data_IF_145659886491
#
_entry.id   IF_145659886491
#
_cell.length_a   1.000
_cell.length_b   1.000
_cell.length_c   1.000
_cell.angle_alpha   90.00
_cell.angle_beta   90.00
_cell.angle_gamma   90.00
#
_symmetry.space_group_name_H-M   'P 1'
#
loop_
_entity.id
_entity.type
_entity.pdbx_description
1 polymer ?
#
# COMPACT_ATOMS: atom_id res chain seq x y z
N UNK A 1 -1.30 5.65 -4.41
CA UNK A 1 -1.78 4.78 -3.70
C UNK A 1 -1.71 4.39 -2.14
N UNK A 2 -2.38 4.22 -1.61
CA UNK A 2 -2.62 4.61 -0.22
C UNK A 2 -2.62 3.12 1.00
N UNK A 3 -1.48 3.15 1.78
CA UNK A 3 -1.47 1.76 2.42
C UNK A 3 -1.61 2.04 4.18
N UNK A 4 -2.41 1.13 4.43
CA UNK A 4 -2.79 0.86 6.08
C UNK A 4 -2.30 -0.20 6.57
N UNK A 5 -1.21 -0.81 7.35
CA UNK A 5 -0.67 -1.54 8.54
C UNK A 5 -1.29 -1.35 9.73
N UNK A 6 -1.50 -2.47 10.30
CA UNK A 6 -2.05 -2.82 11.38
C UNK A 6 -0.84 -4.04 11.83
N UNK A 7 -0.16 -3.61 12.23
CA UNK A 7 1.04 -5.06 13.14
C UNK A 7 -0.28 -5.61 14.60
N UNK A 8 0.01 -6.79 14.92
CA UNK A 8 -0.83 -7.43 15.99
C UNK A 8 -1.00 -6.03 16.72
N UNK A 9 -2.61 -6.38 17.72
CA UNK A 9 -2.64 -5.68 18.93
C UNK A 9 -1.32 -5.01 19.72
N UNK A 10 -1.08 -3.95 19.62
CA UNK A 10 0.18 -3.43 20.55
C UNK A 10 1.04 -3.06 20.16
N UNK A 11 1.83 -2.97 19.13
CA UNK A 11 2.89 -2.89 18.28
C UNK A 11 3.10 -1.39 17.89
N UNK A 12 2.38 -1.29 16.60
CA UNK A 12 2.23 -0.26 16.04
C UNK A 12 1.56 -0.07 14.75
N UNK A 13 0.85 0.90 14.22
CA UNK A 13 -0.10 1.45 13.03
C UNK A 13 0.86 1.99 11.92
N UNK A 14 0.70 1.97 10.52
CA UNK A 14 1.53 2.27 9.62
C UNK A 14 0.48 2.70 8.30
N UNK A 15 0.61 3.67 8.21
CA UNK A 15 0.07 4.80 7.01
C UNK A 15 0.98 5.12 5.95
N UNK A 16 1.00 4.87 5.13
CA UNK A 16 2.24 5.09 3.46
C UNK A 16 1.23 5.87 2.79
N UNK A 17 1.54 7.10 1.93
CA UNK A 17 1.43 7.27 0.69
C UNK A 17 2.40 6.86 -0.47
N UNK A 18 2.28 6.36 -1.34
CA UNK A 18 3.30 6.31 -2.69
C UNK A 18 2.59 7.11 -4.03
N UNK A 19 2.98 7.81 -4.80
CA UNK A 19 2.38 8.37 -5.85
C UNK A 19 3.32 8.17 -7.26
N UNK A 20 3.34 7.39 -8.05
CA UNK A 20 3.86 7.50 -8.91
C UNK A 20 3.60 8.17 -10.70
N UNK A 21 4.50 8.58 -10.74
CA UNK A 21 4.37 9.72 -11.85
C UNK A 21 4.01 8.58 -13.48
N UNK A 22 3.74 8.66 -14.89
CA UNK A 22 3.62 7.66 -15.85
C UNK A 22 4.61 7.45 -16.16
N UNK A 23 5.87 7.89 -15.62
CA UNK A 23 7.64 7.42 -15.89
C UNK A 23 7.41 6.18 -15.01
N UNK A 24 7.45 6.35 -14.01
CA UNK A 24 7.56 5.21 -13.03
C UNK A 24 8.09 6.09 -11.58
N UNK A 25 8.19 6.78 -12.06
CA UNK A 25 9.17 8.16 -10.79
C UNK A 25 8.17 8.32 -9.54
N UNK A 26 8.61 7.77 -8.23
CA UNK A 26 8.00 8.80 -7.21
C UNK A 26 8.08 10.03 -6.85
N UNK A 27 6.91 10.70 -6.90
CA UNK A 27 7.08 12.37 -6.27
C UNK A 27 7.03 12.57 -5.26
N UNK A 28 6.73 11.42 -4.35
CA UNK A 28 6.67 11.74 -2.91
C UNK A 28 6.17 10.47 -2.07
N UNK A 29 6.74 10.20 -1.08
CA UNK A 29 6.18 8.91 -0.50
C UNK A 29 6.84 8.73 0.98
N UNK A 30 5.61 8.54 1.90
CA UNK A 30 6.05 9.22 3.08
C UNK A 30 5.11 7.96 4.18
N UNK A 31 5.72 7.92 5.15
CA UNK A 31 5.23 6.68 6.27
C UNK A 31 4.94 6.90 7.72
N UNK A 32 3.48 7.39 8.19
CA UNK A 32 3.30 7.29 9.05
C UNK A 32 3.02 6.56 9.82
N UNK A 33 3.74 5.94 11.51
CA UNK A 33 3.78 5.53 12.55
C UNK A 33 3.11 5.80 14.06
N UNK A 34 2.30 5.25 14.18
CA UNK A 34 2.02 5.05 15.59
C UNK A 34 2.52 4.24 16.34
N UNK A 35 2.95 4.83 17.40
CA UNK A 35 3.61 3.60 18.29
C UNK A 35 2.61 3.35 19.86
N UNK A 36 2.89 2.53 20.41
CA UNK A 36 2.55 2.01 21.90
C UNK A 36 2.15 3.23 22.80
N UNK A 37 3.20 3.62 22.57
CA UNK A 37 3.65 4.68 24.12
C UNK A 37 2.94 6.09 23.41
N UNK A 38 1.73 6.59 22.31
CA UNK A 38 1.63 7.67 21.81
C UNK A 38 2.36 8.38 20.96
N UNK A 39 3.21 7.73 20.69
CA UNK A 39 4.73 8.87 19.85
C UNK A 39 4.02 8.54 18.47
N UNK A 40 4.00 9.82 17.16
CA UNK A 40 3.76 9.81 16.33
C UNK A 40 4.61 9.93 15.17
N UNK A 41 5.46 9.10 14.65
CA UNK A 41 6.33 9.37 13.52
C UNK A 41 5.88 9.44 12.03
N UNK A 42 7.17 10.60 11.71
CA UNK A 42 6.43 11.19 9.68
C UNK A 42 7.57 10.52 9.38
N UNK A 43 7.99 9.32 8.38
CA UNK A 43 9.31 9.19 8.03
C UNK A 43 9.27 8.92 6.55
N UNK A 44 10.32 9.59 5.58
CA UNK A 44 10.54 9.34 4.50
C UNK A 44 10.21 7.69 3.85
N UNK A 45 10.07 7.30 2.90
CA UNK A 45 9.98 5.87 2.19
C UNK A 45 11.29 5.46 1.01
N UNK A 46 11.77 4.88 1.60
CA UNK A 46 13.09 4.35 0.75
C UNK A 46 12.96 4.35 -0.52
N UNK A 47 14.01 4.53 -1.37
CA UNK A 47 13.99 4.55 -2.78
C UNK A 47 13.82 2.75 -3.39
N UNK A 48 14.52 1.71 -2.71
CA UNK A 48 13.70 0.48 -3.20
C UNK A 48 12.74 -0.34 -2.76
N UNK A 49 11.81 0.87 -2.70
CA UNK A 49 10.11 0.51 -2.40
C UNK A 49 9.57 0.17 -3.45
N UNK A 50 8.69 -0.40 -3.86
CA UNK A 50 8.23 -1.29 -5.04
C UNK A 50 6.94 -2.06 -4.89
N UNK A 51 5.75 -1.99 -5.22
CA UNK A 51 4.94 -2.87 -6.30
C UNK A 51 5.19 -3.90 -7.28
N UNK A 52 5.10 -5.45 -7.15
CA UNK A 52 4.89 -6.17 -8.47
C UNK A 52 4.32 -6.71 -8.14
N UNK A 53 3.47 -8.00 -8.97
CA UNK A 53 2.69 -8.65 -9.46
C UNK A 53 1.55 -8.17 -9.67
N UNK A 54 0.65 -7.99 -11.48
CA UNK A 54 -0.09 -6.97 -11.23
C UNK A 54 -1.52 -7.83 -11.60
N UNK A 55 -2.46 -7.46 -11.73
CA UNK A 55 -3.46 -7.93 -11.91
C UNK A 55 -4.45 -6.95 -12.85
N UNK A 56 -4.82 -6.88 -14.17
CA UNK A 56 -5.45 -6.13 -15.03
C UNK A 56 -7.41 -5.97 -14.34
N UNK A 57 -7.93 -5.30 -14.13
CA UNK A 57 -9.61 -5.40 -14.18
C UNK A 57 -9.79 -5.40 -16.24
N UNK A 58 -10.83 -6.08 -15.50
CA UNK A 58 -11.50 -6.81 -16.80
C UNK A 58 -12.61 -5.26 -16.87
N UNK A 59 -13.03 -5.25 -16.30
CA UNK A 59 -13.99 -3.91 -16.39
C UNK A 59 -13.52 -2.69 -17.07
N UNK A 60 -12.42 -2.09 -16.33
CA UNK A 60 -11.82 -0.67 -16.64
C UNK A 60 -10.48 -1.02 -17.35
N UNK A 61 -9.83 -1.87 -17.48
CA UNK A 61 -8.33 -2.12 -18.11
C UNK A 61 -7.39 -1.21 -17.18
N UNK A 62 -7.54 -1.60 -15.93
CA UNK A 62 -6.42 -0.26 -14.94
C UNK A 62 -5.86 -2.06 -14.48
N UNK A 63 -4.26 -1.16 -14.30
CA UNK A 63 -3.42 -2.39 -13.60
C UNK A 63 -3.29 -2.19 -12.14
N UNK A 64 -3.50 -3.41 -11.09
CA UNK A 64 -3.02 -2.77 -9.80
C UNK A 64 -2.23 -3.89 -9.39
N UNK A 65 -1.34 -3.34 -8.11
CA UNK A 65 -0.44 -4.26 -8.03
C UNK A 65 -0.79 -5.17 -6.91
N UNK A 66 -0.25 -6.15 -6.29
CA UNK A 66 -0.95 -7.50 -5.48
C UNK A 66 0.22 -7.85 -4.46
N UNK A 67 1.80 -7.59 -4.89
CA UNK A 67 2.65 -7.12 -4.05
C UNK A 67 3.81 -6.30 -3.63
N UNK A 68 4.28 -5.86 -2.56
CA UNK A 68 4.77 -4.72 -2.32
C UNK A 68 6.02 -4.88 -0.88
N UNK A 69 7.12 -3.93 -1.22
CA UNK A 69 8.02 -4.31 -0.35
C UNK A 69 8.23 -2.50 -0.22
N UNK A 70 8.61 -1.80 1.17
CA UNK A 70 8.72 -0.79 1.73
C UNK A 70 9.80 -0.43 2.30
N UNK A 71 10.43 -0.11 2.05
CA UNK A 71 11.99 0.82 2.35
C UNK A 71 11.84 1.72 3.39
N UNK A 72 12.25 1.68 4.58
CA UNK A 72 11.82 2.47 5.93
C UNK A 72 13.75 2.63 6.64
N UNK A 73 14.58 3.15 5.45
CA UNK A 73 15.67 3.36 5.98
C UNK A 73 15.76 4.50 7.28
N UNK A 74 15.16 5.15 7.79
CA UNK A 74 15.37 6.14 8.97
C UNK A 74 15.17 5.24 10.33
N UNK A 75 14.51 3.74 10.15
CA UNK A 75 14.56 2.98 11.09
C UNK A 75 14.98 1.45 10.90
N UNK A 76 15.54 1.66 10.12
CA UNK A 76 16.32 0.40 9.71
C UNK A 76 15.55 -0.68 9.36
N UNK A 77 14.20 -0.84 8.49
CA UNK A 77 12.65 -1.34 9.04
C UNK A 77 12.63 -1.57 7.05
N UNK A 78 12.28 -2.74 7.28
CA UNK A 78 11.23 -3.00 5.83
C UNK A 78 10.03 -3.64 6.13
N UNK A 79 8.88 -3.60 5.30
CA UNK A 79 7.87 -4.38 5.47
C UNK A 79 7.63 -5.12 3.82
N UNK A 80 7.45 -6.51 3.90
CA UNK A 80 6.73 -7.08 2.45
C UNK A 80 4.97 -7.51 2.81
N UNK A 81 4.32 -7.11 2.00
CA UNK A 81 3.03 -7.42 1.74
C UNK A 81 2.08 -7.90 0.72
N UNK A 82 0.89 -8.32 0.88
CA UNK A 82 0.68 -9.14 -0.38
C UNK A 82 -1.30 -8.94 -0.09
N UNK A 83 -1.98 -8.86 -1.26
CA UNK A 83 -2.87 -8.54 -0.94
C UNK A 83 -3.86 -9.85 -0.99
N UNK A 84 -4.89 -10.44 -0.24
CA UNK A 84 -5.81 -11.50 -0.09
C UNK A 84 -6.94 -11.79 -0.95
N UNK A 85 -7.42 -10.44 -1.63
CA UNK A 85 -7.82 -10.28 -3.11
C UNK A 85 -7.26 -9.18 -3.80
N UNK A 86 -7.27 -10.20 -5.39
CA UNK A 86 -6.78 -9.55 -6.32
C UNK A 86 -7.61 -8.47 -7.28
N UNK A 87 -8.68 -9.31 -7.49
CA UNK A 87 -9.41 -8.40 -8.42
C UNK A 87 -10.32 -8.14 -7.10
N UNK A 88 -10.05 -6.61 -6.81
CA UNK A 88 -10.58 -5.95 -6.06
C UNK A 88 -10.59 -4.44 -6.68
N UNK A 89 -10.87 -4.46 -7.32
CA UNK A 89 -11.20 -2.98 -7.93
C UNK A 89 -12.92 -2.45 -7.25
N UNK A 90 -13.17 -1.39 -7.28
CA UNK A 90 -14.22 -0.98 -6.56
C UNK A 90 -14.90 -0.47 -7.93
N UNK A 91 -15.96 -1.09 -8.23
CA UNK A 91 -16.83 -0.90 -9.47
C UNK A 91 -17.88 -0.35 -8.68
N UNK A 92 -18.40 0.76 -9.69
CA UNK A 92 -19.77 1.66 -9.80
C UNK A 92 -20.49 0.53 -9.94
N UNK A 93 -21.95 0.62 -9.77
CA UNK A 93 -23.47 -0.13 -9.57
C UNK A 93 -23.62 0.01 -11.31
N UNK A 94 -24.10 1.32 -11.07
CA UNK A 94 -24.55 2.29 -12.41
C UNK A 94 -23.70 2.01 -13.58
N UNK A 95 -23.77 1.44 -15.06
CA UNK A 95 -22.65 1.60 -15.81
C UNK A 95 -22.53 3.47 -15.90
N UNK A 96 -23.09 3.94 -16.10
CA UNK A 96 -23.62 5.79 -15.99
C UNK A 96 -21.54 6.51 -15.77
N UNK A 97 -21.65 5.43 -14.15
CA UNK A 97 -20.80 6.40 -13.48
C UNK A 97 -19.09 5.59 -13.60
N UNK A 98 -19.51 4.45 -14.31
CA UNK A 98 -18.24 4.07 -14.85
C UNK A 98 -17.44 5.01 -15.58
N UNK A 99 -16.12 5.38 -15.32
CA UNK A 99 -15.11 6.23 -15.30
C UNK A 99 -15.45 7.82 -14.80
N UNK A 100 -16.12 8.31 -14.46
CA UNK A 100 -16.64 9.42 -13.68
C UNK A 100 -16.06 9.66 -12.60
N UNK A 101 -16.13 8.65 -11.60
CA UNK A 101 -15.66 8.49 -10.55
C UNK A 101 -14.01 7.60 -10.48
N UNK A 102 -13.32 7.76 -9.40
CA UNK A 102 -11.89 7.33 -9.05
C UNK A 102 -12.29 5.86 -8.91
N UNK A 103 -11.93 5.08 -9.54
CA UNK A 103 -11.47 3.96 -9.91
C UNK A 103 -10.00 3.39 -9.10
N UNK A 104 -10.78 2.74 -7.34
CA UNK A 104 -9.39 2.49 -6.51
C UNK A 104 -9.84 0.83 -6.13
N UNK A 105 -8.40 0.18 -6.43
CA UNK A 105 -8.61 -1.23 -5.45
C UNK A 105 -8.41 -1.21 -4.35
N UNK A 106 -9.47 -1.65 -2.91
CA UNK A 106 -9.07 -1.95 -1.85
C UNK A 106 -9.26 -3.40 -1.60
N UNK A 107 -7.85 -3.98 -0.63
CA UNK A 107 -8.06 -5.31 -0.43
C UNK A 107 -6.95 -5.28 1.14
N UNK A 108 -7.91 -5.97 2.07
CA UNK A 108 -7.00 -6.50 3.25
C UNK A 108 -6.01 -7.71 2.79
N UNK A 109 -5.01 -7.93 3.55
CA UNK A 109 -3.86 -8.52 2.97
C UNK A 109 -2.73 -8.58 4.28
N UNK A 110 -2.04 -9.26 4.28
CA UNK A 110 -0.53 -9.54 5.03
C UNK A 110 0.54 -9.77 4.56
N UNK A 111 1.49 -9.72 5.48
CA UNK A 111 2.73 -9.80 5.01
C UNK A 111 4.16 -10.19 6.37
N UNK A 112 5.46 -9.98 6.12
CA UNK A 112 6.61 -9.86 7.34
C UNK A 112 7.29 -8.27 7.31
N UNK A 113 7.45 -7.86 8.51
CA UNK A 113 7.94 -6.45 8.39
C UNK A 113 9.53 -6.85 9.59
N UNK A 114 10.72 -6.56 8.54
CA UNK A 114 12.00 -6.17 9.85
C UNK A 114 12.02 -4.32 10.70
N UNK A 115 11.79 -4.88 12.14
CA UNK A 115 11.33 -3.76 12.99
C UNK A 115 11.83 -3.98 14.35
N UNK A 116 13.07 -2.83 14.40
CA UNK A 116 13.56 -2.91 15.52
C UNK A 116 14.97 -4.15 15.61
N UNK A 117 15.28 -4.95 14.37
CA UNK A 117 16.29 -5.34 14.24
C UNK A 117 15.25 -7.22 14.72
N UNK A 118 13.75 -6.92 14.72
CA UNK A 118 12.63 -8.27 14.77
C UNK A 118 11.86 -8.47 13.56
N UNK A 119 11.47 -9.48 13.01
CA UNK A 119 11.11 -10.09 12.52
C UNK A 119 9.59 -9.98 13.10
N UNK A 120 8.86 -9.52 12.10
CA UNK A 120 7.06 -9.34 13.42
C UNK A 120 6.22 -9.68 11.66
N UNK A 121 5.15 -9.90 11.99
CA UNK A 121 4.24 -9.90 11.10
C UNK A 121 3.19 -9.38 11.02
N UNK A 122 2.65 -8.52 9.76
CA UNK A 122 1.65 -7.40 9.41
C UNK A 122 0.46 -7.71 8.94
N UNK A 123 -0.99 -7.60 9.30
CA UNK A 123 -1.95 -7.50 8.82
C UNK A 123 -2.63 -6.28 8.32
N UNK A 124 -3.77 -5.66 7.52
CA UNK A 124 -3.39 -4.34 6.74
C UNK A 124 -4.64 -4.63 6.08
N UNK A 125 -4.61 -3.16 5.14
CA UNK A 125 -5.56 -2.83 4.04
C UNK A 125 -4.50 -1.77 2.87
N UNK A 126 -4.99 -2.10 1.72
CA UNK A 126 -4.30 -1.38 0.95
C UNK A 126 -5.48 -0.60 0.05
N UNK A 127 -5.04 0.83 -0.62
CA UNK A 127 -5.48 1.37 -1.21
C UNK A 127 -5.15 1.98 -2.33
N UNK A 128 -5.56 1.77 -4.02
CA UNK A 128 -5.01 1.93 -4.69
C UNK A 128 -5.77 2.48 -5.86
N UNK A 129 -5.37 3.57 -6.31
CA UNK A 129 -5.58 4.58 -6.97
C UNK A 129 -4.17 4.25 -8.33
N UNK A 130 -5.01 3.54 -9.56
CA UNK A 130 -4.07 3.33 -10.60
C UNK A 130 -3.96 4.81 -11.60
N UNK A 131 -3.38 4.84 -11.97
CA UNK A 131 -3.22 5.16 -13.53
C UNK A 131 -2.26 4.71 -15.19
N UNK A 132 -2.23 3.33 -14.47
CA UNK A 132 -2.15 2.46 -15.48
C UNK A 132 -2.87 1.78 -15.81
N UNK A 133 -2.49 1.67 -17.46
CA UNK A 133 -3.66 0.58 -17.84
C UNK A 133 -2.80 -0.26 -18.83
#
# INVERSE_FOLDING_TARGET
MLFGFISKPGKFSFHGLWSRTLNGVAKTAFASIWHPNGLHEMIPVGPKSRGWDITTSQTTGNKYFNSFFLDLLARNASFTFHKWVRQAELIPILPEQLNVHINISESYGEGTAQWNGKNIRIQGHIEQLSVLK
#
